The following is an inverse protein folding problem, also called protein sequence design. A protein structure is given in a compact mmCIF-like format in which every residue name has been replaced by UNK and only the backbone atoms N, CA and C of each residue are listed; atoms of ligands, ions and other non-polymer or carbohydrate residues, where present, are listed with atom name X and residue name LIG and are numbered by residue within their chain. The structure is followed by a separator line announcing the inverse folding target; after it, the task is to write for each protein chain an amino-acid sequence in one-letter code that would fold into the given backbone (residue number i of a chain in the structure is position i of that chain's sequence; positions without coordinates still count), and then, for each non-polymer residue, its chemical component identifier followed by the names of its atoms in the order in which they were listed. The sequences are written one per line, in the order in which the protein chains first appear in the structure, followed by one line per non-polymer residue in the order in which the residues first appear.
data_IF_965315866977
#
_entry.id   IF_965315866977
#
_cell.length_a   1.000
_cell.length_b   1.000
_cell.length_c   1.000
_cell.angle_alpha   90.00
_cell.angle_beta   90.00
_cell.angle_gamma   90.00
#
_symmetry.space_group_name_H-M   'P 1'
#
loop_
_entity.id
_entity.type
_entity.pdbx_description
1 polymer ?
#
# COMPACT_ATOMS: atom_id res chain seq x y z
N UNK A 1 6.81 8.98 52.59
CA UNK A 1 6.43 8.49 51.32
C UNK A 1 6.92 8.79 49.68
N UNK A 2 6.47 9.84 49.50
CA UNK A 2 7.04 10.68 48.36
C UNK A 2 8.25 10.40 47.86
N UNK A 3 9.45 10.07 48.73
CA UNK A 3 10.84 10.71 48.40
C UNK A 3 11.13 9.02 47.79
N UNK A 4 10.57 8.01 48.38
CA UNK A 4 10.74 6.65 48.21
C UNK A 4 10.28 6.19 46.81
N UNK A 5 9.46 6.64 46.58
CA UNK A 5 8.52 6.83 44.95
C UNK A 5 9.56 7.21 43.98
N UNK A 6 10.25 8.50 44.31
CA UNK A 6 11.63 9.69 43.17
C UNK A 6 12.17 8.00 43.56
N UNK A 7 12.80 8.00 44.42
CA UNK A 7 14.01 6.85 43.96
C UNK A 7 13.67 5.40 43.24
N UNK A 8 12.43 5.05 43.55
CA UNK A 8 12.12 3.92 43.13
C UNK A 8 12.07 4.11 41.30
N UNK A 9 11.41 5.09 41.25
CA UNK A 9 11.14 5.64 39.63
C UNK A 9 12.87 5.83 39.05
N UNK A 10 13.98 6.24 39.65
CA UNK A 10 14.60 6.79 39.43
C UNK A 10 15.56 5.49 39.00
N UNK A 11 15.40 4.56 39.69
CA UNK A 11 16.71 3.52 39.48
C UNK A 11 15.76 2.68 38.64
N UNK A 12 14.52 2.23 38.48
CA UNK A 12 13.85 1.63 37.55
C UNK A 12 14.07 2.49 36.32
N UNK A 13 13.98 3.17 35.97
CA UNK A 13 14.91 4.09 34.65
C UNK A 13 16.32 4.00 34.51
N UNK A 14 17.10 4.02 35.43
CA UNK A 14 18.03 3.72 35.44
C UNK A 14 18.41 1.83 35.04
N UNK A 15 18.19 0.91 35.54
CA UNK A 15 17.56 -0.31 35.33
C UNK A 15 17.51 -0.91 33.85
N UNK A 16 16.39 -0.26 33.92
CA UNK A 16 15.73 -0.66 32.01
C UNK A 16 16.26 0.21 31.21
N UNK A 17 17.28 1.33 31.21
CA UNK A 17 18.25 1.41 30.18
C UNK A 17 19.67 1.17 30.17
N UNK A 18 19.98 0.62 31.59
CA UNK A 18 21.10 -0.09 31.07
C UNK A 18 20.70 -1.63 30.73
N UNK A 19 19.46 -1.96 30.68
CA UNK A 19 19.10 -3.03 29.92
C UNK A 19 18.47 -3.27 28.64
N UNK A 20 18.58 -1.69 27.82
CA UNK A 20 18.46 -1.41 26.69
C UNK A 20 19.85 -1.34 26.09
N UNK A 21 20.64 -0.77 26.58
CA UNK A 21 21.53 -0.46 25.95
C UNK A 21 22.52 -1.66 25.99
N UNK A 22 22.08 -3.02 26.82
CA UNK A 22 22.71 -3.89 26.32
C UNK A 22 21.90 -4.95 25.61
N UNK A 23 20.52 -5.08 25.22
CA UNK A 23 20.64 -5.81 24.55
C UNK A 23 20.06 -5.13 23.07
N UNK A 24 20.52 -3.77 23.00
CA UNK A 24 20.86 -2.95 21.63
C UNK A 24 21.20 -3.60 20.25
N UNK A 25 22.54 -3.68 21.10
CA UNK A 25 23.72 -4.31 19.92
C UNK A 25 23.31 -5.59 20.07
N UNK A 26 22.60 -6.44 20.65
CA UNK A 26 22.75 -8.12 19.85
C UNK A 26 21.37 -7.57 18.92
N UNK A 27 20.65 -7.32 19.14
CA UNK A 27 19.42 -6.51 18.37
C UNK A 27 19.68 -6.05 17.18
N UNK A 28 20.71 -4.88 17.16
CA UNK A 28 21.13 -4.77 15.37
C UNK A 28 22.12 -5.82 15.08
N UNK A 29 22.56 -6.59 15.63
CA UNK A 29 23.77 -7.76 15.05
C UNK A 29 22.84 -8.84 14.68
N UNK A 30 21.73 -9.05 15.07
CA UNK A 30 20.67 -9.84 14.81
C UNK A 30 19.95 -9.29 13.30
N UNK A 31 20.29 -8.01 13.33
CA UNK A 31 19.05 -7.50 12.21
C UNK A 31 20.02 -7.08 11.07
N UNK A 32 21.40 -6.68 11.55
CA UNK A 32 22.49 -6.77 10.75
C UNK A 32 22.91 -8.43 9.91
N UNK A 33 22.88 -9.38 10.48
CA UNK A 33 22.53 -11.01 10.33
C UNK A 33 21.51 -11.49 9.09
N UNK A 34 20.46 -10.71 9.62
CA UNK A 34 18.98 -10.95 8.41
C UNK A 34 18.60 -10.08 7.97
N UNK A 35 19.51 -8.87 7.26
CA UNK A 35 19.60 -7.92 6.49
C UNK A 35 20.60 -8.05 5.35
N UNK A 36 21.73 -8.64 5.72
CA UNK A 36 23.07 -9.56 5.34
C UNK A 36 22.29 -11.07 4.11
N UNK A 37 21.18 -11.64 5.20
CA UNK A 37 20.75 -12.88 4.38
C UNK A 37 19.31 -12.34 3.15
N UNK A 38 18.99 -11.08 3.69
CA UNK A 38 17.83 -10.58 2.60
C UNK A 38 18.11 -10.17 1.76
N UNK A 39 19.53 -9.62 2.09
CA UNK A 39 20.17 -8.78 0.97
C UNK A 39 20.93 -9.46 -0.05
N UNK A 40 21.19 -10.71 0.49
CA UNK A 40 22.05 -11.93 -0.63
C UNK A 40 20.99 -12.54 -1.18
N UNK A 41 19.87 -12.67 -0.75
CA UNK A 41 19.06 -13.71 -1.29
C UNK A 41 17.82 -13.43 -2.22
N UNK A 42 17.45 -12.05 -1.55
CA UNK A 42 16.02 -11.93 -1.90
C UNK A 42 16.30 -9.82 -3.11
N UNK A 43 17.35 -9.39 -2.43
CA UNK A 43 17.98 -8.19 -2.78
C UNK A 43 18.36 -7.94 -3.87
N UNK A 44 19.57 -8.60 -3.99
CA UNK A 44 20.72 -8.77 -5.07
C UNK A 44 19.99 -9.39 -6.75
N UNK A 45 19.78 -10.77 -6.10
CA UNK A 45 19.13 -11.13 -7.54
C UNK A 45 17.82 -10.36 -8.21
N UNK A 46 18.17 -9.92 -9.71
CA UNK A 46 17.18 -9.53 -10.08
C UNK A 46 16.33 -10.34 -10.92
N UNK A 47 15.23 -10.58 -10.85
CA UNK A 47 13.98 -11.73 -11.78
C UNK A 47 13.89 -10.99 -13.38
N UNK A 48 14.03 -9.29 -13.33
CA UNK A 48 13.76 -8.60 -14.66
C UNK A 48 15.12 -7.41 -14.58
N UNK A 49 15.81 -7.82 -15.25
CA UNK A 49 16.77 -6.70 -15.78
C UNK A 49 16.70 -5.41 -16.20
N UNK A 50 17.05 -3.86 -15.72
CA UNK A 50 16.90 -2.95 -16.21
C UNK A 50 16.04 -3.09 -18.09
N UNK A 51 14.78 -2.76 -18.28
CA UNK A 51 14.18 -2.70 -19.35
C UNK A 51 13.64 -1.27 -19.55
N UNK A 52 13.91 -0.77 -20.53
CA UNK A 52 13.30 0.88 -20.62
C UNK A 52 12.34 1.35 -20.51
N UNK A 53 11.17 -0.07 -19.95
CA UNK A 53 10.05 0.27 -19.64
C UNK A 53 9.19 -0.09 -18.13
N UNK A 54 10.48 -0.95 -17.62
CA UNK A 54 10.43 -1.94 -16.74
C UNK A 54 11.30 -1.62 -15.86
N UNK A 55 11.08 -0.88 -14.65
CA UNK A 55 11.55 -0.58 -13.38
C UNK A 55 12.15 -2.31 -13.12
N UNK A 56 13.77 -2.38 -12.72
CA UNK A 56 14.32 -3.79 -12.37
C UNK A 56 13.46 -3.77 -11.06
N UNK A 57 12.98 -5.39 -11.05
CA UNK A 57 12.11 -5.94 -9.70
C UNK A 57 13.54 -6.77 -9.37
N UNK A 58 13.36 -6.91 -8.18
CA UNK A 58 13.72 -7.62 -7.09
C UNK A 58 13.14 -9.01 -6.58
N UNK A 59 13.99 -10.24 -6.31
CA UNK A 59 12.78 -11.09 -5.67
C UNK A 59 12.51 -10.65 -4.58
N UNK A 60 12.83 -9.60 -3.57
CA UNK A 60 12.08 -9.48 -2.58
C UNK A 60 11.11 -8.06 -2.92
N UNK A 61 10.82 -7.35 -3.99
CA UNK A 61 9.85 -6.25 -4.63
C UNK A 61 8.83 -7.68 -5.10
N UNK A 62 9.23 -8.61 -5.46
CA UNK A 62 7.92 -9.37 -6.62
C UNK A 62 7.40 -10.20 -5.21
N UNK A 63 8.28 -10.75 -4.48
CA UNK A 63 7.38 -11.13 -2.86
C UNK A 63 6.85 -10.40 -2.38
N UNK A 64 7.09 -9.33 -2.04
CA UNK A 64 6.46 -8.09 -1.50
C UNK A 64 4.98 -8.24 -2.39
N UNK A 65 4.89 -7.86 -3.32
CA UNK A 65 3.67 -7.52 -4.17
C UNK A 65 3.13 -8.59 -4.01
N UNK A 66 3.38 -10.08 -4.31
CA UNK A 66 2.70 -11.50 -4.34
C UNK A 66 1.93 -11.30 -2.87
N UNK A 67 2.87 -10.94 -1.74
CA UNK A 67 2.30 -11.05 -0.37
C UNK A 67 0.84 -10.17 -0.18
N UNK A 68 1.20 -8.67 -0.87
CA UNK A 68 0.49 -7.88 -0.66
C UNK A 68 -0.72 -8.02 -1.47
N UNK A 69 -0.63 -8.54 -2.61
CA UNK A 69 -1.83 -8.77 -4.00
C UNK A 69 -2.73 -10.50 -2.59
N UNK A 70 -1.61 -11.19 -2.57
CA UNK A 70 -2.44 -12.35 -1.47
C UNK A 70 -3.12 -12.12 -0.40
N UNK A 71 -2.94 -10.89 0.63
CA UNK A 71 -3.14 -10.71 1.82
C UNK A 71 -4.89 -10.26 1.15
N UNK A 72 -4.87 -8.97 0.42
CA UNK A 72 -6.03 -8.26 -0.43
C UNK A 72 -7.34 -9.44 -0.63
N UNK A 73 -6.58 -10.65 -1.67
CA UNK A 73 -7.24 -11.10 -2.14
C UNK A 73 -8.27 -12.54 -1.21
N UNK A 74 -7.44 -12.30 -0.03
CA UNK A 74 -7.79 -13.41 0.95
C UNK A 74 -8.59 -12.37 2.38
N UNK A 75 -8.57 -11.45 1.80
CA UNK A 75 -9.43 -10.60 3.12
C UNK A 75 -10.51 -10.21 1.98
N UNK A 76 -10.69 -10.02 0.76
CA UNK A 76 -12.04 -10.43 -0.21
C UNK A 76 -13.29 -11.38 0.27
N UNK A 77 -12.21 -12.60 0.57
CA UNK A 77 -13.23 -13.80 -0.19
C UNK A 77 -13.15 -14.56 1.54
N UNK A 78 -12.50 -14.12 2.78
CA UNK A 78 -12.23 -15.11 3.50
C UNK A 78 -13.48 -14.99 4.33
N UNK A 79 -14.17 -15.91 4.66
CA UNK A 79 -15.18 -15.93 5.18
C UNK A 79 -16.48 -14.84 4.52
N UNK A 80 -16.41 -15.04 3.27
CA UNK A 80 -17.69 -14.64 2.56
C UNK A 80 -18.19 -15.61 1.98
N UNK A 81 -19.79 -15.93 2.83
CA UNK A 81 -20.39 -17.16 1.12
C UNK A 81 -21.13 -16.31 -0.11
N UNK A 82 -21.08 -14.72 0.42
CA UNK A 82 -22.14 -14.21 -1.04
C UNK A 82 -21.36 -13.37 -1.79
N UNK A 83 -21.78 -13.46 -2.80
CA UNK A 83 -20.73 -12.28 -3.75
C UNK A 83 -21.16 -10.76 -3.00
N UNK A 84 -22.34 -10.28 -2.56
CA UNK A 84 -22.95 -8.89 -1.62
C UNK A 84 -21.80 -8.97 -0.60
N UNK A 85 -21.53 -9.46 0.26
CA UNK A 85 -20.53 -9.59 1.06
C UNK A 85 -18.89 -8.90 0.69
N UNK A 86 -18.68 -10.11 -0.12
CA UNK A 86 -17.02 -9.91 -1.28
C UNK A 86 -17.11 -8.09 -1.96
N UNK A 87 -18.38 -8.13 -2.49
CA UNK A 87 -18.35 -6.75 -3.02
C UNK A 87 -18.06 -5.62 -2.15
N UNK A 88 -18.93 -5.79 -0.86
CA UNK A 88 -18.47 -4.85 0.04
C UNK A 88 -17.20 -4.54 0.39
N UNK A 89 -16.70 -5.51 1.32
CA UNK A 89 -15.55 -5.85 1.18
C UNK A 89 -14.33 -4.91 0.27
N UNK A 90 -14.20 -5.87 -1.16
CA UNK A 90 -14.06 -5.17 -2.22
C UNK A 90 -14.16 -3.41 -2.06
N UNK A 91 -15.06 -2.73 -1.87
CA UNK A 91 -15.39 -1.66 -2.19
C UNK A 91 -14.62 -0.82 -0.69
N UNK A 92 -14.82 -1.42 0.65
CA UNK A 92 -14.23 -1.42 1.73
C UNK A 92 -12.53 -1.25 1.49
N UNK A 93 -12.05 -2.29 0.98
CA UNK A 93 -10.47 -2.18 1.06
C UNK A 93 -10.06 -1.36 -0.61
N UNK A 94 -10.49 -1.05 -1.32
CA UNK A 94 -10.36 0.07 -1.93
C UNK A 94 -10.62 1.64 -1.55
N UNK A 95 -11.17 2.03 -0.64
CA UNK A 95 -11.19 3.36 -0.38
C UNK A 95 -9.89 2.89 1.03
N UNK A 96 -9.39 1.61 1.69
CA UNK A 96 -8.39 1.74 2.45
C UNK A 96 -7.31 1.75 1.97
N UNK A 97 -7.01 1.48 1.10
CA UNK A 97 -5.88 2.08 -0.22
C UNK A 97 -5.83 3.04 -0.69
N UNK A 98 -6.85 3.47 -1.04
CA UNK A 98 -7.23 4.76 -1.59
C UNK A 98 -6.71 5.88 -0.57
N UNK A 99 -6.84 5.69 1.08
CA UNK A 99 -6.59 6.66 1.74
C UNK A 99 -5.13 6.74 1.70
N UNK A 100 -4.23 5.59 1.96
CA UNK A 100 -2.98 5.70 1.28
C UNK A 100 -2.59 6.58 0.43
N UNK A 101 -2.96 6.40 -0.57
CA UNK A 101 -2.61 7.53 -1.76
C UNK A 101 -2.50 8.69 -1.52
N UNK A 102 -3.96 9.58 -1.11
CA UNK A 102 -3.81 9.94 -0.76
C UNK A 102 -2.95 11.02 0.58
N UNK A 103 -2.85 10.43 1.56
CA UNK A 103 -1.68 10.85 2.04
C UNK A 103 -0.31 10.96 1.45
N UNK A 104 -0.26 10.20 0.52
CA UNK A 104 1.32 10.45 -0.15
C UNK A 104 1.04 11.13 -1.33
N UNK A 105 -0.06 12.23 -1.29
CA UNK A 105 0.29 12.95 -2.08
C UNK A 105 1.65 13.51 -2.10
N UNK A 106 2.01 13.80 -1.13
CA UNK A 106 4.02 14.18 -1.17
C UNK A 106 4.79 13.79 -0.28
N UNK A 107 4.98 12.74 -1.43
CA UNK A 107 5.59 11.36 -1.38
C UNK A 107 7.24 11.08 -0.85
N UNK A 108 8.15 12.73 -0.93
CA UNK A 108 9.04 12.81 -0.03
C UNK A 108 8.80 13.01 1.06
N UNK A 109 7.51 13.97 1.57
CA UNK A 109 7.20 13.44 2.70
C UNK A 109 6.73 12.37 3.88
N UNK A 110 6.14 11.90 3.10
CA UNK A 110 5.91 10.06 3.33
C UNK A 110 7.27 9.06 3.29
N UNK A 111 8.32 9.36 2.49
CA UNK A 111 9.20 8.55 2.33
C UNK A 111 10.06 8.97 3.68
N UNK A 112 9.99 10.18 3.79
CA UNK A 112 10.90 10.72 5.09
C UNK A 112 10.67 10.36 6.36
N UNK A 113 9.11 9.97 6.28
CA UNK A 113 8.13 9.72 7.82
C UNK A 113 8.22 8.27 7.91
N UNK A 114 9.05 7.70 6.95
CA UNK A 114 8.32 6.07 6.74
C UNK A 114 10.00 5.73 6.75
N UNK A 115 11.04 6.87 6.85
CA UNK A 115 12.81 6.07 6.84
C UNK A 115 13.04 5.28 5.59
N UNK A 116 12.49 5.54 4.42
CA UNK A 116 12.48 4.33 3.40
C UNK A 116 12.78 5.62 1.91
N UNK A 117 13.43 5.14 1.21
CA UNK A 117 13.74 6.04 0.11
C UNK A 117 12.98 6.14 -1.08
N UNK A 118 12.30 7.59 -1.49
CA UNK A 118 11.47 8.03 -2.18
C UNK A 118 11.19 6.93 -3.11
N UNK A 119 12.14 6.06 -4.09
CA UNK A 119 12.12 5.24 -4.87
C UNK A 119 10.88 4.21 -4.38
N UNK A 120 11.60 3.57 -3.46
CA UNK A 120 10.14 2.29 -2.91
C UNK A 120 9.03 3.27 -2.75
N UNK A 121 9.11 4.74 -1.87
CA UNK A 121 7.80 5.15 -2.15
C UNK A 121 6.83 5.29 -3.17
N UNK A 122 7.23 5.61 -4.24
CA UNK A 122 6.42 5.49 -5.40
C UNK A 122 6.20 4.30 -5.89
N UNK A 123 7.06 3.00 -5.45
CA UNK A 123 6.86 1.84 -6.10
C UNK A 123 5.66 1.45 -5.36
N UNK A 124 5.95 1.88 -4.01
CA UNK A 124 4.49 1.48 -3.26
C UNK A 124 3.27 1.82 -3.40
N UNK A 125 3.43 3.39 -4.04
CA UNK A 125 2.25 4.07 -4.53
C UNK A 125 1.63 3.82 -5.63
N UNK A 126 2.53 3.23 -6.69
CA UNK A 126 1.93 2.82 -7.80
C UNK A 126 1.28 1.34 -7.35
N UNK A 127 1.84 0.72 -6.57
CA UNK A 127 1.08 -0.86 -5.80
C UNK A 127 -0.18 -0.55 -5.70
N UNK A 128 -0.28 0.35 -4.70
CA UNK A 128 -1.45 0.72 -4.15
C UNK A 128 -2.23 1.03 -4.89
N UNK A 129 -2.24 2.28 -6.11
CA UNK A 129 -3.07 2.76 -7.02
C UNK A 129 -3.62 1.23 -7.88
N UNK A 130 -2.65 0.56 -8.00
CA UNK A 130 -3.21 -0.52 -9.37
C UNK A 130 -3.99 -1.38 -8.66
N UNK A 131 -3.42 -1.87 -7.29
CA UNK A 131 -4.65 -2.69 -6.23
C UNK A 131 -5.89 -1.87 -5.99
N UNK A 132 -6.14 -0.43 -5.56
CA UNK A 132 -7.40 0.25 -5.34
C UNK A 132 -7.85 0.29 -6.90
N UNK A 133 -7.34 0.14 -8.20
CA UNK A 133 -8.30 0.41 -9.13
C UNK A 133 -8.92 -0.94 -9.23
N UNK A 134 -8.18 -2.58 -9.35
CA UNK A 134 -8.61 -3.78 -9.02
C UNK A 134 -9.75 -3.95 -8.26
N UNK A 135 -9.47 -3.67 -6.85
CA UNK A 135 -10.58 -3.92 -5.95
C UNK A 135 -12.01 -3.00 -6.44
N UNK A 136 -11.89 -1.69 -6.85
CA UNK A 136 -12.89 -0.71 -7.14
C UNK A 136 -13.36 -1.77 -8.46
N UNK A 137 -13.10 -2.26 -9.48
CA UNK A 137 -13.23 -2.39 -10.80
C UNK A 137 -14.11 -4.12 -10.10
N UNK A 138 -13.57 -4.68 -9.13
CA UNK A 138 -14.46 -5.83 -8.83
C UNK A 138 -15.57 -5.70 -7.59
N UNK A 139 -15.81 -4.62 -7.38
CA UNK A 139 -17.00 -3.56 -6.75
C UNK A 139 -17.96 -3.53 -7.59
N UNK A 140 -17.41 -2.82 -8.76
CA UNK A 140 -18.09 -2.39 -9.55
C UNK A 140 -19.11 -3.64 -10.65
N UNK A 141 -18.11 -4.97 -10.66
CA UNK A 141 -18.74 -6.08 -11.58
C UNK A 141 -19.54 -6.75 -10.21
N UNK A 142 -19.11 -6.53 -9.52
CA UNK A 142 -20.13 -7.08 -8.48
C UNK A 142 -21.23 -7.07 -8.10
N UNK A 143 -21.18 -5.78 -7.87
CA UNK A 143 -22.20 -4.74 -7.71
C UNK A 143 -23.43 -4.79 -8.77
N UNK A 144 -22.72 -5.08 -10.38
CA UNK A 144 -23.89 -4.95 -12.01
C UNK A 144 -24.12 -6.27 -11.89
N UNK A 145 -23.49 -7.20 -10.81
CA UNK A 145 -24.17 -9.09 -10.97
C UNK A 145 -24.92 -8.91 -9.89
N UNK A 146 -25.19 -8.62 -8.85
CA UNK A 146 -26.05 -8.65 -7.68
C UNK A 146 -27.41 -7.91 -7.86
N UNK A 147 -26.97 -6.55 -8.26
CA UNK A 147 -27.85 -4.94 -8.35
C UNK A 147 -28.58 -5.30 -10.01
N UNK A 148 -29.44 -6.43 -10.47
CA UNK A 148 -29.88 -6.12 -11.90
C UNK A 148 -31.27 -5.18 -11.65
N UNK A 149 -31.21 -4.27 -10.89
CA UNK A 149 -32.39 -2.84 -10.36
C UNK A 149 -32.16 -2.04 -11.54
N UNK A 150 -33.02 -1.29 -12.40
CA UNK A 150 -33.07 -0.16 -13.18
C UNK A 150 -32.01 1.34 -12.15
N UNK A 151 -30.66 1.08 -13.28
CA UNK A 151 -29.93 2.08 -12.65
C UNK A 151 -30.54 3.36 -13.35
N UNK A 152 -30.62 4.65 -12.22
CA UNK A 152 -30.98 5.45 -12.86
C UNK A 152 -30.36 6.55 -12.69
N UNK A 153 -30.14 6.79 -13.64
CA UNK A 153 -28.78 8.30 -13.79
C UNK A 153 -28.97 9.27 -12.70
N UNK A 154 -30.62 9.54 -12.86
CA UNK A 154 -31.21 10.86 -11.90
C UNK A 154 -30.73 10.86 -10.66
N UNK A 155 -30.56 9.48 -9.92
CA UNK A 155 -30.34 9.56 -8.61
C UNK A 155 -28.58 10.20 -8.19
N UNK A 156 -28.76 10.73 -7.51
CA UNK A 156 -27.72 11.16 -6.60
C UNK A 156 -26.91 10.61 -6.25
N UNK A 157 -26.64 8.95 -5.71
CA UNK A 157 -25.36 7.77 -5.57
C UNK A 157 -25.28 7.98 -6.59
N UNK A 158 -25.87 7.41 -7.71
CA UNK A 158 -25.42 6.54 -8.93
C UNK A 158 -24.91 7.58 -9.73
N UNK A 159 -25.00 8.99 -9.93
CA UNK A 159 -24.07 9.89 -10.61
C UNK A 159 -22.66 9.94 -9.91
N UNK A 160 -22.67 10.09 -8.52
CA UNK A 160 -21.23 10.02 -8.18
C UNK A 160 -20.43 8.94 -8.37
N UNK A 161 -21.10 7.18 -7.83
CA UNK A 161 -20.14 6.40 -8.48
C UNK A 161 -19.94 6.18 -9.90
N UNK A 162 -20.77 7.17 -11.21
CA UNK A 162 -20.80 6.96 -12.55
C UNK A 162 -19.26 7.81 -12.69
N UNK A 163 -19.66 8.97 -11.76
CA UNK A 163 -18.14 10.15 -11.60
C UNK A 163 -17.12 9.83 -11.15
N UNK A 164 -17.14 8.75 -9.90
CA UNK A 164 -15.92 8.66 -9.27
C UNK A 164 -15.09 7.16 -10.09
N UNK A 165 -15.81 6.43 -10.79
CA UNK A 165 -15.38 5.00 -11.42
C UNK A 165 -14.71 5.77 -12.62
N UNK A 166 -15.41 7.23 -13.70
CA UNK A 166 -14.53 7.56 -14.58
C UNK A 166 -13.47 8.22 -14.49
N UNK A 167 -13.42 8.94 -13.35
CA UNK A 167 -11.98 9.42 -12.99
C UNK A 167 -11.14 8.58 -12.32
N UNK A 168 -11.20 7.88 -11.93
CA UNK A 168 -10.48 6.30 -11.25
C UNK A 168 -9.72 5.91 -12.87
N UNK A 169 -10.94 5.39 -13.22
CA UNK A 169 -10.41 4.83 -14.73
C UNK A 169 -9.45 5.82 -15.50
N UNK A 170 -10.20 6.76 -16.24
CA UNK A 170 -9.06 8.09 -16.25
C UNK A 170 -7.40 8.21 -15.88
N UNK A 171 -7.48 8.49 -13.93
CA UNK A 171 -5.97 8.86 -13.93
C UNK A 171 -5.33 6.97 -14.03
N UNK A 172 -6.27 5.72 -13.60
CA UNK A 172 -5.54 4.86 -14.03
C UNK A 172 -4.96 4.99 -15.36
N UNK A 173 -5.39 5.18 -16.37
CA UNK A 173 -5.09 4.75 -17.63
C UNK A 173 -4.04 6.01 -18.09
N UNK A 174 -3.88 7.44 -17.49
CA UNK A 174 -3.11 7.96 -17.61
C UNK A 174 -1.80 7.78 -16.96
N UNK A 175 -1.81 6.52 -15.94
CA UNK A 175 -0.69 6.14 -14.98
C UNK A 175 -0.16 5.26 -15.71
N UNK A 176 -0.94 4.57 -17.02
CA UNK A 176 0.16 3.53 -18.04
C UNK A 176 0.73 4.05 -18.36
N UNK A 177 2.41 3.71 -18.81
CA UNK A 177 3.37 3.82 -19.04
C UNK A 177 3.23 4.39 -20.57
N UNK A 178 3.03 3.59 -21.05
CA UNK A 178 2.93 4.24 -22.72
C UNK A 178 2.19 5.32 -22.85
N UNK A 179 0.90 5.19 -22.31
CA UNK A 179 -0.10 6.62 -22.26
C UNK A 179 0.62 8.14 -21.53
N UNK A 180 1.68 7.99 -20.31
CA UNK A 180 2.32 8.74 -19.66
C UNK A 180 3.24 8.93 -20.83
N UNK A 181 3.56 8.74 -21.27
CA UNK A 181 4.82 9.41 -22.64
C UNK A 181 4.23 10.26 -23.60
N UNK A 182 3.18 10.45 -23.63
CA UNK A 182 2.31 10.97 -25.01
C UNK A 182 1.66 12.11 -23.85
N UNK A 183 0.80 11.88 -22.70
CA UNK A 183 0.38 12.79 -21.94
C UNK A 183 0.62 13.41 -20.83
N UNK A 184 2.01 13.61 -20.77
CA UNK A 184 2.48 14.00 -19.59
C UNK A 184 2.29 14.96 -19.18
N UNK A 185 1.79 16.28 -19.62
CA UNK A 185 1.19 17.10 -18.80
C UNK A 185 0.18 17.32 -18.20
N UNK A 186 -1.05 16.68 -19.36
CA UNK A 186 -2.41 16.37 -18.50
C UNK A 186 -1.87 15.04 -17.35
N UNK A 187 -1.47 14.24 -17.54
CA UNK A 187 -0.99 13.47 -15.98
C UNK A 187 -0.68 14.37 -14.94
N UNK A 188 0.38 15.04 -15.31
CA UNK A 188 0.91 16.00 -14.11
C UNK A 188 -0.12 16.72 -13.69
N UNK A 189 -1.06 17.40 -14.36
CA UNK A 189 -1.63 18.63 -13.80
C UNK A 189 -3.24 17.64 -13.44
N UNK A 190 -3.61 16.67 -13.73
CA UNK A 190 -4.85 15.51 -13.24
C UNK A 190 -4.45 14.61 -12.46
N UNK A 191 -3.04 14.35 -12.21
CA UNK A 191 -3.08 13.39 -10.80
C UNK A 191 -2.80 13.56 -9.59
#
# INVERSE_FOLDING_TARGET
MEITIFYAIAVGCLLTTLFLIRIAPSFLNLLRVLSFLITKHLTYPYLWGRHRLIAPCTRADALSYLAYAVTNVFLVVFKTPLITMARDRAGTLSVINMSFLFLAHHLGFLANAMGISLMTCKRIHRAVGWMTGILLGLHIIMAMITDRKSWILREKPNLFVLIGSVIMAAILLLSFPFVRRFLYEPFLRLH
#
